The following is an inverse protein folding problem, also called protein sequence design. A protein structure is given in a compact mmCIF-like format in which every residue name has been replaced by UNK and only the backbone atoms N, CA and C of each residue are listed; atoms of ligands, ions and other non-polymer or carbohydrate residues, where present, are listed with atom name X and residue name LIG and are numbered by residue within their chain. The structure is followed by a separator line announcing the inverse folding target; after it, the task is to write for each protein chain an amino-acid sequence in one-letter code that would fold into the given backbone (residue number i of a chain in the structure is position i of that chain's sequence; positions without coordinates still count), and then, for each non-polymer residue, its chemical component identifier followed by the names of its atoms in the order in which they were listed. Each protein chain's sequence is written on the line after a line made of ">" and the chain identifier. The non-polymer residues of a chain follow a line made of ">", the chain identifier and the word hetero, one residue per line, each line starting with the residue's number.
data_IF_382411944368
#
_entry.id   IF_382411944368
#
_cell.length_a   1.000
_cell.length_b   1.000
_cell.length_c   1.000
_cell.angle_alpha   90.00
_cell.angle_beta   90.00
_cell.angle_gamma   90.00
#
_symmetry.space_group_name_H-M   'P 1'
#
loop_
_entity.id
_entity.type
_entity.pdbx_description
1 polymer ?
#
# COMPACT_ATOMS: atom_id res chain seq x y z
N UNK A 1 14.58 12.08 -46.13
CA UNK A 1 14.76 13.31 -44.88
C UNK A 1 14.29 12.95 -43.92
N UNK A 2 14.59 12.51 -42.86
CA UNK A 2 14.50 11.70 -41.42
C UNK A 2 14.54 12.54 -40.66
N UNK A 3 13.09 12.43 -39.77
CA UNK A 3 12.62 13.13 -39.18
C UNK A 3 12.41 12.42 -37.87
N UNK A 4 13.79 13.01 -37.22
CA UNK A 4 14.15 12.98 -36.11
C UNK A 4 13.76 13.76 -35.36
N UNK A 5 12.61 13.46 -34.47
CA UNK A 5 11.98 14.17 -33.40
C UNK A 5 12.43 13.70 -31.87
N UNK A 6 13.30 14.72 -31.30
CA UNK A 6 14.63 14.20 -30.03
C UNK A 6 13.36 14.54 -29.21
N UNK A 7 13.54 13.29 -28.43
CA UNK A 7 12.77 13.21 -27.07
C UNK A 7 12.85 14.80 -26.02
N UNK A 8 11.81 14.86 -25.70
CA UNK A 8 11.72 15.95 -24.85
C UNK A 8 11.66 15.73 -24.02
N UNK A 9 12.76 15.99 -22.94
CA UNK A 9 12.84 15.70 -21.87
C UNK A 9 12.23 16.68 -20.74
N UNK A 10 11.42 15.96 -20.02
CA UNK A 10 10.40 16.47 -19.39
C UNK A 10 11.01 17.12 -17.81
N UNK A 11 10.84 18.27 -17.79
CA UNK A 11 11.79 19.68 -16.59
C UNK A 11 11.51 18.59 -15.41
N UNK A 12 12.57 18.12 -15.00
CA UNK A 12 12.29 17.04 -13.40
C UNK A 12 12.53 18.15 -12.40
N UNK A 13 10.86 17.95 -11.68
CA UNK A 13 10.56 19.16 -10.31
C UNK A 13 11.54 18.55 -9.06
N UNK A 14 12.01 20.01 -8.98
CA UNK A 14 12.71 19.73 -7.91
C UNK A 14 12.27 19.18 -6.71
N UNK A 15 12.43 17.71 -6.11
CA UNK A 15 12.00 17.59 -4.81
C UNK A 15 12.57 17.51 -3.68
N UNK A 16 11.57 18.33 -2.85
CA UNK A 16 12.00 19.34 -1.68
C UNK A 16 11.81 18.08 -1.19
N UNK A 17 12.90 17.68 0.02
CA UNK A 17 13.00 16.86 0.77
C UNK A 17 12.64 17.18 2.06
N UNK A 18 11.10 16.97 2.28
CA UNK A 18 9.84 16.94 3.69
C UNK A 18 10.63 15.46 4.45
N UNK A 19 11.14 14.22 4.26
CA UNK A 19 11.30 13.23 5.19
C UNK A 19 12.63 13.56 5.58
N UNK A 20 13.32 13.35 7.22
CA UNK A 20 14.10 12.83 7.45
C UNK A 20 14.35 11.47 8.25
N UNK A 21 15.64 11.05 8.31
CA UNK A 21 15.93 9.56 8.85
C UNK A 21 16.33 10.17 9.68
N UNK A 22 14.99 9.10 10.71
CA UNK A 22 15.34 9.60 12.41
C UNK A 22 15.84 8.72 13.35
N UNK A 23 15.25 7.03 13.04
CA UNK A 23 16.32 6.31 13.48
C UNK A 23 16.46 5.01 12.51
N UNK A 24 17.06 4.10 12.75
CA UNK A 24 17.24 2.76 12.51
C UNK A 24 17.84 1.77 13.49
N UNK A 25 17.57 0.76 13.20
CA UNK A 25 17.88 -0.79 13.89
C UNK A 25 17.17 -2.12 12.73
N UNK A 26 18.14 -3.17 13.21
CA UNK A 26 17.81 -4.14 12.97
C UNK A 26 16.71 -4.98 13.86
N UNK A 27 15.45 -5.18 13.30
CA UNK A 27 14.61 -5.88 14.46
C UNK A 27 14.02 -7.79 13.94
N UNK A 28 14.37 -8.30 14.78
CA UNK A 28 14.37 -9.56 14.74
C UNK A 28 13.28 -10.06 15.05
N UNK A 29 12.46 -10.85 14.17
CA UNK A 29 11.14 -11.26 13.65
C UNK A 29 11.00 -12.40 13.47
N UNK A 30 9.79 -13.12 13.18
CA UNK A 30 9.45 -14.73 12.86
C UNK A 30 10.37 -14.92 11.28
N UNK A 31 10.36 -14.13 10.53
CA UNK A 31 10.86 -13.75 9.31
C UNK A 31 12.19 -13.69 9.02
N UNK A 32 12.91 -13.62 10.43
CA UNK A 32 14.18 -13.22 9.94
C UNK A 32 14.76 -11.69 10.87
N UNK A 33 16.02 -11.41 10.92
CA UNK A 33 16.30 -9.67 11.12
C UNK A 33 15.52 -8.73 9.89
N UNK A 34 15.41 -7.84 10.16
CA UNK A 34 14.23 -6.88 9.11
C UNK A 34 15.22 -5.40 9.79
N UNK A 35 15.80 -5.26 8.55
CA UNK A 35 16.70 -3.71 8.88
C UNK A 35 15.31 -2.61 8.96
N UNK A 36 15.26 -1.88 10.08
CA UNK A 36 14.44 -1.54 10.11
C UNK A 36 14.53 0.64 10.32
N UNK A 37 14.04 1.29 9.51
CA UNK A 37 14.04 2.37 9.26
C UNK A 37 12.99 3.28 9.50
N UNK A 38 12.84 4.37 10.73
CA UNK A 38 12.09 5.52 10.48
C UNK A 38 12.62 7.11 9.77
N UNK A 39 11.41 7.65 9.38
CA UNK A 39 11.40 8.24 9.06
C UNK A 39 10.16 9.55 9.33
N UNK A 40 10.41 10.66 10.06
CA UNK A 40 9.85 11.44 9.94
C UNK A 40 9.57 12.61 9.22
N UNK A 41 8.21 12.86 8.50
CA UNK A 41 8.13 14.12 7.91
C UNK A 41 8.22 15.41 8.77
N UNK A 42 8.56 16.47 8.21
CA UNK A 42 9.16 17.48 8.71
C UNK A 42 7.71 18.50 8.78
N UNK A 43 7.03 18.04 8.13
CA UNK A 43 5.57 19.05 8.01
C UNK A 43 4.45 18.93 8.98
N UNK A 44 4.69 17.49 9.23
CA UNK A 44 3.37 17.07 10.92
C UNK A 44 4.06 16.47 12.09
N UNK A 45 5.31 16.00 11.96
CA UNK A 45 5.91 15.47 12.86
C UNK A 45 6.02 14.01 12.71
N UNK A 46 4.70 13.10 12.08
CA UNK A 46 4.66 11.57 11.54
C UNK A 46 5.94 11.27 11.24
N UNK A 47 5.76 10.19 11.62
CA UNK A 47 6.59 8.69 11.23
C UNK A 47 6.06 7.99 10.66
N UNK A 48 7.18 7.16 10.02
CA UNK A 48 6.88 6.07 8.57
C UNK A 48 7.85 5.41 8.55
N UNK A 49 7.63 4.19 8.20
CA UNK A 49 8.61 2.86 8.68
C UNK A 49 8.86 2.48 6.93
N UNK A 50 10.33 2.02 6.60
CA UNK A 50 11.02 1.58 5.78
C UNK A 50 11.32 -0.32 6.51
N UNK A 51 10.43 -1.34 6.22
CA UNK A 51 11.07 -2.24 6.51
C UNK A 51 12.22 -3.06 5.49
N UNK A 52 12.97 -3.11 5.42
CA UNK A 52 14.13 -3.80 4.50
C UNK A 52 14.59 -4.81 4.66
N UNK A 53 15.08 -5.61 3.56
CA UNK A 53 15.10 -7.02 3.46
C UNK A 53 16.33 -6.84 2.39
N UNK A 54 17.51 -7.20 2.63
CA UNK A 54 18.89 -7.38 1.58
C UNK A 54 19.49 -5.97 1.75
N UNK A 55 20.38 -6.65 0.50
CA UNK A 55 20.77 -4.46 -0.47
C UNK A 55 19.86 -4.34 -1.09
N UNK A 56 19.40 -3.13 -1.02
CA UNK A 56 18.31 -2.28 -2.25
C UNK A 56 19.23 -0.73 -2.65
N UNK A 57 19.97 -0.15 -1.81
CA UNK A 57 21.15 0.76 -2.70
C UNK A 57 21.19 0.60 -3.91
N UNK A 58 21.21 1.46 -5.17
CA UNK A 58 21.59 1.51 -6.22
C UNK A 58 20.89 -0.38 -6.82
N UNK A 59 19.78 -0.50 -6.45
CA UNK A 59 19.16 -1.70 -7.36
C UNK A 59 18.06 -0.80 -8.20
N UNK A 60 17.60 -1.84 -9.28
CA UNK A 60 16.55 -1.70 -10.10
C UNK A 60 15.68 -2.74 -9.86
N UNK A 61 14.69 -2.30 -9.84
CA UNK A 61 13.13 -3.51 -9.63
C UNK A 61 13.10 -3.95 -8.14
N UNK A 62 13.51 -3.49 -7.40
CA UNK A 62 13.14 -3.80 -6.00
C UNK A 62 12.08 -4.22 -5.81
N UNK A 63 11.62 -5.36 -4.96
CA UNK A 63 10.30 -5.48 -4.73
C UNK A 63 10.06 -4.89 -3.80
N UNK A 64 8.49 -3.88 -3.78
CA UNK A 64 8.24 -2.56 -2.99
C UNK A 64 6.94 -2.76 -2.40
N UNK A 65 6.49 -2.78 -1.26
CA UNK A 65 4.93 -2.63 -0.96
C UNK A 65 4.58 -1.37 -0.66
N UNK A 66 3.72 -0.35 -0.92
CA UNK A 66 3.83 0.36 -0.03
C UNK A 66 2.12 0.02 1.29
N UNK A 67 2.38 -0.27 1.92
CA UNK A 67 1.00 -0.23 3.18
C UNK A 67 0.88 0.91 4.05
N UNK A 68 -0.70 0.92 3.88
CA UNK A 68 -1.36 2.26 4.89
C UNK A 68 -1.59 1.78 6.09
N UNK A 69 -1.27 1.89 6.77
CA UNK A 69 -1.58 1.60 8.62
C UNK A 69 -2.92 1.40 8.51
N UNK A 70 -3.13 0.52 8.89
CA UNK A 70 -4.57 -0.24 9.54
C UNK A 70 -4.47 -0.44 10.96
N UNK A 71 -5.00 -0.56 11.84
CA UNK A 71 -4.86 -1.00 13.18
C UNK A 71 -5.94 -1.96 13.30
N UNK A 72 -6.94 -1.60 13.11
CA UNK A 72 -8.19 -2.76 13.51
C UNK A 72 -7.91 -4.01 12.56
N UNK A 73 -7.27 -3.89 11.43
CA UNK A 73 -6.99 -5.15 10.52
C UNK A 73 -5.38 -5.83 11.53
N UNK A 74 -4.77 -5.32 11.03
CA UNK A 74 -3.15 -5.64 11.17
C UNK A 74 -3.02 -6.26 13.18
N UNK A 75 -3.48 -5.33 14.06
CA UNK A 75 -3.19 -5.78 15.60
C UNK A 75 -4.61 -6.54 16.22
N UNK A 76 -5.59 -5.60 15.75
CA UNK A 76 -7.04 -6.89 16.22
C UNK A 76 -7.35 -7.64 15.47
N UNK A 77 -7.42 -8.13 14.23
CA UNK A 77 -7.62 -9.04 13.38
C UNK A 77 -8.74 -8.92 12.88
N UNK A 78 -9.30 -7.75 12.89
CA UNK A 78 -10.45 -7.30 12.02
C UNK A 78 -10.81 -8.27 10.77
N UNK A 79 -11.63 -8.68 10.64
CA UNK A 79 -12.22 -9.52 8.87
C UNK A 79 -12.69 -8.17 8.32
N UNK A 80 -13.26 -7.24 9.06
CA UNK A 80 -13.57 -6.10 8.03
C UNK A 80 -13.03 -6.17 6.44
N UNK A 81 -11.50 -6.33 6.53
CA UNK A 81 -10.98 -5.55 5.32
C UNK A 81 -9.73 -6.86 5.46
N UNK A 82 -9.06 -6.65 4.35
CA UNK A 82 -7.97 -7.45 3.78
C UNK A 82 -6.31 -6.74 4.05
N UNK A 83 -5.97 -5.94 5.03
CA UNK A 83 -5.02 -5.51 5.44
C UNK A 83 -3.60 -5.91 5.90
N UNK A 84 -4.14 -6.69 7.08
CA UNK A 84 -3.54 -7.42 7.89
C UNK A 84 -2.83 -9.07 6.56
N UNK A 85 -3.75 -9.29 5.94
CA UNK A 85 -3.18 -10.40 4.95
C UNK A 85 -2.20 -10.09 3.87
N UNK A 86 -2.17 -8.89 3.42
CA UNK A 86 -1.68 -7.93 2.29
C UNK A 86 -0.20 -7.50 3.11
N UNK A 87 -0.07 -7.06 4.20
CA UNK A 87 0.80 -6.64 5.07
C UNK A 87 1.66 -8.21 5.16
N UNK A 88 0.92 -9.19 5.80
CA UNK A 88 1.95 -10.51 6.14
C UNK A 88 2.30 -10.89 4.68
N UNK A 89 1.78 -11.20 4.09
CA UNK A 89 1.95 -11.81 2.27
C UNK A 89 3.34 -10.51 2.07
N UNK A 90 2.98 -9.37 2.09
CA UNK A 90 4.09 -8.62 0.97
C UNK A 90 5.85 -9.08 2.29
N UNK A 91 5.64 -9.16 3.74
CA UNK A 91 6.61 -9.10 4.62
C UNK A 91 7.03 -10.76 3.96
N UNK A 92 6.07 -11.81 3.77
CA UNK A 92 6.81 -13.12 3.36
C UNK A 92 7.67 -12.77 2.24
N UNK A 93 7.10 -12.32 0.95
CA UNK A 93 7.04 -12.47 -0.41
C UNK A 93 8.91 -11.52 -0.19
N UNK A 94 9.02 -10.39 0.50
CA UNK A 94 10.61 -9.89 0.30
C UNK A 94 11.18 -10.27 1.41
N UNK A 95 10.83 -11.15 2.54
CA UNK A 95 12.32 -12.05 3.22
C UNK A 95 12.21 -13.13 2.13
N UNK A 96 11.17 -14.04 2.16
CA UNK A 96 11.63 -15.23 0.90
C UNK A 96 12.63 -15.01 -0.21
N UNK A 97 12.54 -13.53 -0.93
CA UNK A 97 13.10 -12.73 -1.77
C UNK A 97 14.54 -13.09 -1.39
N UNK A 98 15.04 -12.53 -0.29
CA UNK A 98 15.98 -12.08 0.15
C UNK A 98 16.60 -10.60 0.36
N UNK A 99 15.49 -10.11 -0.85
CA UNK A 99 15.37 -8.53 -1.53
C UNK A 99 13.87 -8.16 -1.51
N UNK A 100 14.07 -6.81 -0.68
CA UNK A 100 12.83 -5.72 -0.64
C UNK A 100 12.58 -4.67 0.29
N UNK A 101 11.04 -3.85 -0.11
CA UNK A 101 11.59 -3.14 0.63
C UNK A 101 9.41 -3.05 1.04
N UNK A 102 9.33 -3.14 2.39
CA UNK A 102 7.94 -2.78 2.81
C UNK A 102 7.74 -1.15 3.75
N UNK A 103 7.34 -0.60 2.33
CA UNK A 103 6.63 1.13 3.82
C UNK A 103 5.62 0.93 4.01
N UNK A 104 5.42 0.70 5.47
CA UNK A 104 4.46 1.02 6.70
C UNK A 104 4.56 2.89 6.68
N UNK A 105 3.20 2.98 5.92
CA UNK A 105 2.97 4.59 6.05
C UNK A 105 1.56 5.08 7.40
N UNK A 106 2.09 5.46 7.99
CA UNK A 106 1.31 5.87 9.07
C UNK A 106 -0.12 7.02 8.91
N UNK A 107 -0.89 6.76 7.70
CA UNK A 107 -1.92 6.95 7.38
C UNK A 107 -3.28 6.34 8.01
N UNK A 108 -3.59 5.89 8.49
CA UNK A 108 -4.60 5.59 8.83
C UNK A 108 -6.09 6.10 8.43
N UNK A 109 -7.08 4.70 7.96
CA UNK A 109 -8.39 5.37 7.53
C UNK A 109 -8.07 6.55 6.19
N UNK A 110 -7.24 5.80 5.15
CA UNK A 110 -7.07 6.92 4.04
C UNK A 110 -6.64 8.44 4.75
N UNK A 111 -5.72 8.50 5.59
CA UNK A 111 -5.46 10.25 6.32
C UNK A 111 -6.43 10.71 6.94
N UNK A 112 -7.74 10.16 7.52
CA UNK A 112 -8.56 10.73 8.04
C UNK A 112 -8.42 10.00 9.61
N UNK A 113 -7.65 8.95 9.96
CA UNK A 113 -7.43 8.76 11.53
C UNK A 113 -8.31 7.79 11.67
N UNK A 114 -7.42 6.99 12.90
CA UNK A 114 -8.47 6.12 13.45
C UNK A 114 -9.66 6.39 14.10
N UNK A 115 -9.72 6.81 14.51
CA UNK A 115 -11.09 7.39 15.46
C UNK A 115 -12.45 8.09 14.18
N UNK A 116 -12.12 8.61 13.28
CA UNK A 116 -13.11 9.18 11.74
C UNK A 116 -13.41 7.66 11.26
N UNK A 117 -12.66 6.59 11.11
CA UNK A 117 -12.44 5.07 10.77
C UNK A 117 -13.44 4.72 11.72
N UNK A 118 -14.17 4.38 12.87
CA UNK A 118 -14.54 4.01 13.68
C UNK A 118 -15.82 4.80 13.61
N UNK A 119 -16.06 6.08 13.46
CA UNK A 119 -17.14 6.80 13.36
C UNK A 119 -17.88 6.08 11.69
N UNK A 120 -16.91 6.32 10.76
CA UNK A 120 -17.60 5.66 9.18
C UNK A 120 -17.98 4.25 9.83
N UNK A 121 -17.59 3.24 10.42
CA UNK A 121 -17.99 1.82 10.81
C UNK A 121 -19.42 2.22 11.41
N UNK A 122 -19.14 2.82 12.43
CA UNK A 122 -20.51 2.80 13.17
C UNK A 122 -21.99 3.29 12.48
N UNK A 123 -21.61 4.25 11.32
CA UNK A 123 -22.70 4.63 10.51
C UNK A 123 -22.87 3.37 9.46
N UNK A 124 -21.42 2.75 8.85
CA UNK A 124 -22.29 1.57 8.09
C UNK A 124 -22.58 0.60 8.80
N UNK A 125 -22.68 0.13 10.66
CA UNK A 125 -23.60 -0.31 10.85
C UNK A 125 -24.94 -0.30 11.13
N UNK A 126 -25.74 0.99 10.56
CA UNK A 126 -26.62 1.62 10.30
C UNK A 126 -27.12 1.43 9.02
N UNK A 127 -26.47 1.11 7.89
CA UNK A 127 -27.07 0.64 6.64
C UNK A 127 -26.38 1.33 5.38
N UNK A 128 -25.64 2.38 6.08
CA UNK A 128 -24.91 3.51 5.23
C UNK A 128 -23.96 2.18 4.24
N UNK A 129 -23.47 2.99 3.05
CA UNK A 129 -22.56 2.43 2.25
C UNK A 129 -21.16 3.16 3.08
N UNK A 130 -19.87 2.93 2.24
CA UNK A 130 -18.97 3.28 2.95
C UNK A 130 -18.64 4.78 2.24
N UNK A 131 -19.29 4.98 1.07
CA UNK A 131 -18.97 6.25 0.99
C UNK A 131 -19.92 7.89 1.37
N UNK A 132 -21.27 7.28 1.34
CA UNK A 132 -21.83 7.78 2.20
C UNK A 132 -21.68 7.84 3.60
N UNK A 133 -20.85 6.93 4.38
CA UNK A 133 -20.19 7.20 5.86
C UNK A 133 -19.01 8.38 5.49
N UNK A 134 -18.16 8.00 4.40
CA UNK A 134 -16.93 9.01 4.54
C UNK A 134 -17.68 10.80 4.24
N UNK A 135 -18.62 10.79 2.86
CA UNK A 135 -19.52 11.85 2.32
C UNK A 135 -20.31 12.65 4.00
N UNK A 136 -21.35 12.12 4.74
CA UNK A 136 -21.42 12.06 6.34
C UNK A 136 -20.31 13.10 7.45
N UNK A 137 -19.39 12.23 7.10
CA UNK A 137 -18.08 12.60 8.01
C UNK A 137 -17.35 13.58 7.50
N UNK A 138 -17.57 14.46 5.70
CA UNK A 138 -17.07 15.70 5.31
C UNK A 138 -15.54 14.79 5.00
N UNK A 139 -15.27 13.90 4.70
CA UNK A 139 -14.18 13.17 4.12
C UNK A 139 -14.09 13.25 2.66
N UNK A 140 -13.09 13.12 1.71
CA UNK A 140 -12.87 13.24 0.45
C UNK A 140 -12.04 12.02 0.40
N UNK A 141 -13.02 10.92 -0.38
CA UNK A 141 -12.40 9.18 -0.65
C UNK A 141 -11.29 8.76 -0.66
N UNK A 142 -10.07 9.58 -0.78
CA UNK A 142 -8.95 9.41 -0.69
C UNK A 142 -8.13 10.71 -0.29
N UNK A 143 -7.56 10.61 0.54
CA UNK A 143 -6.73 12.08 0.36
C UNK A 143 -5.23 11.42 1.33
N UNK A 144 -4.81 10.27 0.09
CA UNK A 144 -2.94 9.49 0.65
C UNK A 144 -2.53 10.21 -0.80
N UNK A 145 -1.04 10.86 -0.30
CA UNK A 145 -0.23 11.42 -1.47
C UNK A 145 0.48 10.03 -1.15
N UNK A 146 1.49 9.67 -2.01
CA UNK A 146 2.47 9.27 -2.50
C UNK A 146 4.28 9.57 -2.56
N UNK A 147 3.94 11.05 -2.30
CA UNK A 147 5.34 11.80 -1.75
C UNK A 147 5.84 10.86 -1.02
N UNK A 148 5.70 10.98 -0.18
CA UNK A 148 5.89 10.25 1.22
C UNK A 148 6.86 9.02 0.98
N UNK A 149 6.36 8.21 -0.13
CA UNK A 149 6.71 6.85 -0.37
C UNK A 149 7.52 6.73 -1.32
N UNK A 150 7.66 8.20 -1.93
CA UNK A 150 8.87 8.42 -2.93
C UNK A 150 9.97 8.87 -2.98
N UNK A 151 9.79 9.67 -1.55
CA UNK A 151 10.85 10.14 -0.63
C UNK A 151 11.55 9.12 -0.16
N UNK A 152 11.05 8.30 0.28
CA UNK A 152 11.28 7.44 1.40
C UNK A 152 12.63 6.28 0.48
N UNK A 153 11.78 6.05 -0.83
CA UNK A 153 12.82 5.21 -1.75
C UNK A 153 13.75 5.79 -2.59
N UNK A 154 13.74 7.08 -2.61
CA UNK A 154 15.12 8.08 -3.09
C UNK A 154 16.03 8.07 -2.38
N UNK A 155 15.58 8.11 -0.60
CA UNK A 155 16.28 8.48 0.31
C UNK A 155 17.20 6.84 0.26
N UNK A 156 16.28 5.65 0.22
CA UNK A 156 16.71 4.26 0.35
C UNK A 156 17.93 4.00 -1.45
N UNK A 157 17.78 4.93 -1.88
CA UNK A 157 18.77 4.98 -3.21
C UNK A 157 17.97 3.55 -4.11
N UNK A 158 16.53 3.62 -4.03
CA UNK A 158 16.24 2.41 -4.68
C UNK A 158 15.73 3.39 -6.34
N UNK A 159 16.43 2.73 -7.19
CA UNK A 159 16.51 2.82 -8.69
C UNK A 159 15.24 2.71 -9.93
N UNK A 160 14.34 1.67 -9.19
CA UNK A 160 12.88 1.48 -9.53
C UNK A 160 12.84 -0.16 -9.15
N UNK A 161 11.03 -0.08 -9.26
CA UNK A 161 10.27 -0.99 -8.25
C UNK A 161 9.81 -1.66 -8.97
N UNK A 162 9.41 -3.09 -8.47
CA UNK A 162 8.38 -4.38 -9.03
C UNK A 162 7.03 -4.37 -7.97
N UNK A 163 6.07 -3.52 -7.82
CA UNK A 163 5.39 -2.78 -7.19
C UNK A 163 4.32 -3.61 -6.93
N UNK A 164 4.21 -4.21 -5.21
CA UNK A 164 3.10 -5.02 -5.05
C UNK A 164 2.06 -4.02 -4.84
N UNK A 165 1.12 -4.14 -5.25
CA UNK A 165 -0.46 -3.61 -5.35
C UNK A 165 -1.43 -4.48 -6.40
N UNK A 166 -2.65 -3.74 -5.85
CA UNK A 166 -3.96 -4.32 -6.83
C UNK A 166 -4.72 -2.20 -6.73
N UNK A 167 -4.24 -1.53 -6.68
CA UNK A 167 -4.65 -0.20 -6.85
C UNK A 167 -3.67 0.36 -8.02
N UNK A 168 -4.08 0.64 -8.88
CA UNK A 168 -3.79 1.38 -9.78
C UNK A 168 -3.28 2.76 -9.88
N UNK A 169 -4.06 3.39 -8.73
CA UNK A 169 -3.91 5.02 -8.39
C UNK A 169 -2.34 4.67 -7.95
N UNK A 170 -1.89 3.61 -7.04
CA UNK A 170 -0.09 3.54 -6.13
C UNK A 170 1.21 3.45 -7.86
N UNK A 171 0.39 2.84 -8.47
CA UNK A 171 0.86 2.58 -9.85
C UNK A 171 1.16 4.16 -10.17
N UNK A 172 0.08 4.94 -10.57
CA UNK A 172 0.14 5.96 -11.28
C UNK A 172 1.10 7.30 -10.42
N UNK A 173 0.56 6.91 -9.32
CA UNK A 173 1.18 7.85 -8.11
C UNK A 173 2.74 7.82 -8.13
N UNK A 174 3.26 6.64 -7.97
CA UNK A 174 4.69 6.43 -7.94
C UNK A 174 5.55 6.96 -9.12
N UNK A 175 4.72 6.97 -10.51
CA UNK A 175 5.33 7.44 -11.56
C UNK A 175 5.34 8.62 -11.72
N UNK A 176 4.10 9.44 -11.75
CA UNK A 176 3.92 10.95 -11.01
C UNK A 176 5.27 11.51 -9.82
N UNK A 177 5.78 11.11 -9.36
CA UNK A 177 6.70 11.51 -8.40
C UNK A 177 7.72 10.44 -8.99
N UNK A 178 8.30 10.20 -10.17
CA UNK A 178 9.14 9.71 -10.96
C UNK A 178 10.13 8.70 -10.13
N UNK A 179 9.34 7.85 -9.88
CA UNK A 179 10.17 6.64 -9.09
C UNK A 179 9.42 5.21 -10.37
N UNK A 180 10.42 4.78 -11.32
CA UNK A 180 9.72 4.00 -12.21
C UNK A 180 9.35 2.53 -11.83
N UNK A 181 8.02 2.26 -12.08
CA UNK A 181 7.57 1.21 -11.89
C UNK A 181 7.30 0.22 -12.35
N UNK A 182 8.79 -0.66 -13.06
CA UNK A 182 8.63 -1.34 -13.97
C UNK A 182 7.70 -2.99 -14.15
N UNK A 183 7.28 -3.20 -13.02
CA UNK A 183 5.82 -3.93 -13.04
C UNK A 183 5.08 -4.06 -11.92
N UNK A 184 3.90 -4.82 -12.11
CA UNK A 184 3.21 -5.04 -10.89
C UNK A 184 3.21 -6.32 -10.57
N UNK A 185 3.67 -6.63 -9.22
CA UNK A 185 3.27 -7.59 -8.69
C UNK A 185 1.72 -7.66 -7.72
N UNK A 186 0.63 -8.79 -7.89
CA UNK A 186 -0.19 -8.87 -7.70
C UNK A 186 -0.71 -9.37 -6.09
N UNK A 187 -1.32 -8.24 -5.54
CA UNK A 187 -1.41 -8.65 -4.04
C UNK A 187 -2.93 -9.63 -4.07
N UNK A 188 -2.91 -10.91 -4.22
CA UNK A 188 -3.81 -11.46 -3.84
C UNK A 188 -4.10 -11.94 -2.84
N UNK A 189 -5.20 -11.67 -2.33
CA UNK A 189 -6.04 -11.84 -0.70
C UNK A 189 -7.47 -13.04 -1.11
N UNK A 190 -7.61 -13.76 -0.15
CA UNK A 190 -8.64 -14.32 0.60
C UNK A 190 -9.88 -13.41 0.33
N UNK A 191 -10.90 -13.73 -0.18
CA UNK A 191 -11.76 -12.56 0.29
C UNK A 191 -12.77 -14.01 1.74
N UNK A 192 -13.44 -13.31 2.29
CA UNK A 192 -14.04 -14.05 3.87
C UNK A 192 -15.75 -13.69 3.51
N UNK A 193 -16.67 -13.92 4.17
CA UNK A 193 -17.86 -13.63 4.63
C UNK A 193 -18.16 -11.90 4.99
N UNK A 194 -17.27 -11.21 5.75
CA UNK A 194 -16.97 -9.70 5.99
C UNK A 194 -16.27 -8.85 5.69
N UNK A 195 -15.49 -9.28 4.20
CA UNK A 195 -14.92 -8.52 3.42
C UNK A 195 -15.47 -8.09 1.94
N UNK A 196 -16.06 -9.45 1.70
CA UNK A 196 -16.70 -9.45 0.23
C UNK A 196 -17.26 -8.35 -0.54
N UNK A 197 -17.88 -7.54 0.32
CA UNK A 197 -18.33 -6.32 -0.16
C UNK A 197 -17.80 -5.13 -0.20
N UNK A 198 -16.68 -4.74 0.55
CA UNK A 198 -15.86 -4.05 1.08
C UNK A 198 -14.58 -4.42 -0.65
N UNK A 199 -14.28 -5.45 -0.62
CA UNK A 199 -13.39 -6.08 -2.09
C UNK A 199 -14.18 -5.62 -3.01
N UNK A 200 -15.58 -5.76 -3.48
CA UNK A 200 -16.56 -5.60 -4.69
C UNK A 200 -16.56 -4.02 -4.78
N UNK A 201 -16.92 -3.18 -3.98
CA UNK A 201 -16.39 -1.81 -3.53
C UNK A 201 -15.48 -1.30 -4.31
N UNK A 202 -14.45 -1.99 -4.08
CA UNK A 202 -12.69 -1.27 -4.02
C UNK A 202 -12.85 -1.53 -5.52
N UNK A 203 -13.15 -2.71 -5.92
CA UNK A 203 -13.10 -3.17 -8.08
C UNK A 203 -13.72 -2.70 -8.18
N UNK A 204 -15.48 -2.15 -8.29
CA UNK A 204 -16.13 -1.05 -9.29
C UNK A 204 -16.21 -0.25 -8.63
N UNK A 205 -15.57 0.29 -7.61
CA UNK A 205 -16.23 1.72 -7.20
C UNK A 205 -14.46 2.78 -7.65
N UNK A 206 -13.71 1.80 -6.64
CA UNK A 206 -12.04 2.35 -6.69
C UNK A 206 -11.10 1.86 -8.06
N UNK A 207 -11.87 0.93 -9.00
CA UNK A 207 -11.10 0.22 -10.49
C UNK A 207 -9.57 -0.55 -9.60
N UNK A 208 -10.21 -1.17 -8.34
CA UNK A 208 -9.03 -2.53 -8.20
C UNK A 208 -9.01 -3.64 -8.58
N UNK A 209 -7.77 -4.22 -8.89
CA UNK A 209 -7.59 -4.77 -9.96
C UNK A 209 -7.36 -5.93 -8.98
N UNK A 210 -8.57 -6.54 -8.44
CA UNK A 210 -8.90 -7.72 -7.33
C UNK A 210 -9.87 -8.59 -8.19
N UNK A 211 -9.11 -9.88 -8.58
CA UNK A 211 -9.91 -11.40 -8.39
C UNK A 211 -10.28 -11.70 -7.38
N UNK A 212 -12.09 -11.30 -7.44
CA UNK A 212 -12.77 -12.33 -6.74
C UNK A 212 -12.46 -13.59 -6.96
N UNK A 213 -12.19 -14.45 -6.43
CA UNK A 213 -12.57 -15.80 -6.29
C UNK A 213 -13.26 -16.28 -5.94
N UNK A 214 -14.26 -17.08 -6.39
CA UNK A 214 -15.85 -17.39 -6.21
C UNK A 214 -14.84 -18.94 -5.15
N UNK A 215 -15.85 -19.05 -3.87
CA UNK A 215 -15.77 -20.77 -3.39
C UNK A 215 -16.20 -21.41 -4.62
N UNK A 216 -15.57 -22.39 -5.06
CA UNK A 216 -15.85 -23.52 -6.13
C UNK A 216 -16.94 -23.86 -5.40
N UNK A 217 -17.82 -24.09 -6.04
CA UNK A 217 -19.75 -25.22 -5.60
C UNK A 217 -19.26 -25.94 -4.78
N UNK A 218 -19.27 -26.51 -3.89
CA UNK A 218 -19.34 -27.52 -3.02
C UNK A 218 -20.56 -27.82 -2.75
N UNK A 219 -21.31 -28.22 -4.10
CA UNK A 219 -22.99 -28.96 -4.48
C UNK A 219 -22.76 -29.82 -5.54
N UNK A 220 -21.57 -30.84 -5.23
CA UNK A 220 -21.87 -32.09 -5.66
C UNK A 220 -20.82 -33.35 -5.45
N UNK A 221 -21.55 -33.66 -4.10
CA UNK A 221 -21.14 -34.55 -2.98
C UNK A 221 -22.42 -34.93 -1.93
N UNK A 222 -23.75 -35.05 -2.69
CA UNK A 222 -24.52 -35.28 -1.70
C UNK A 222 -26.29 -35.93 -2.78
N UNK A 223 -25.91 -36.51 -3.74
CA UNK A 223 -27.10 -37.38 -4.07
C UNK A 223 -26.37 -38.39 -5.48
N UNK A 224 -26.43 -39.64 -5.38
CA UNK A 224 -26.48 -40.13 -6.43
C UNK A 224 -25.74 -41.68 -6.01
#
# INVERSE_FOLDING_TARGET
>A
MSDTRSPQVLPTRKHTQHLERFSEADIPTERGSLRTIVFRDKRNGREHVALVVGQVSGHEGVPVRIHSECLTSEVFGSLKCDCREQLDRSLDFVTQAGQGVVLYLRQEGRGIGLGNKIKAYALQSKGLDTYEANRQLGFADDLRTYDIAAEMLRSLDVRSVDLMTNNPLKIAGMVEEGIPVRRRIPSRTEHNPHNVDYLRTKRERTGHLIELFAEDDDTEAKTG
#
